data_IF_394285695591
#
_entry.id   IF_394285695591
#
_cell.length_a   1.000
_cell.length_b   1.000
_cell.length_c   1.000
_cell.angle_alpha   90.00
_cell.angle_beta   90.00
_cell.angle_gamma   90.00
#
_symmetry.space_group_name_H-M   'P 1'
#
loop_
_entity.id
_entity.type
_entity.pdbx_description
1 polymer ?
#
# COMPACT_ATOMS: atom_id res chain seq x y z
N UNK A 1 -2.01 4.02 29.25
CA UNK A 1 -2.91 3.66 27.66
C UNK A 1 -2.40 4.26 26.41
N UNK A 2 -2.74 3.75 25.70
CA UNK A 2 -2.61 3.73 24.25
C UNK A 2 -3.29 5.16 23.97
N UNK A 3 -3.37 6.94 24.14
CA UNK A 3 -4.01 7.65 23.53
C UNK A 3 -4.30 7.85 22.15
N UNK A 4 -3.27 7.51 21.13
CA UNK A 4 -2.66 7.76 19.78
C UNK A 4 -2.55 6.83 19.24
N UNK A 5 -2.16 6.75 17.87
CA UNK A 5 -1.62 5.52 16.81
C UNK A 5 -0.14 6.60 16.52
N UNK A 6 0.94 6.11 16.73
CA UNK A 6 2.00 6.93 16.31
C UNK A 6 3.04 6.68 15.46
N UNK A 7 2.78 4.93 14.84
CA UNK A 7 3.10 4.25 13.40
C UNK A 7 3.30 4.79 12.22
N UNK A 8 2.15 6.10 11.89
CA UNK A 8 2.55 6.90 10.85
C UNK A 8 2.58 8.10 10.73
N UNK A 9 2.76 8.82 11.95
CA UNK A 9 2.93 10.49 12.48
C UNK A 9 4.87 10.89 11.85
N UNK A 10 5.55 10.01 11.56
CA UNK A 10 6.89 10.62 11.21
C UNK A 10 6.77 10.28 9.90
N UNK A 11 7.84 11.11 9.13
CA UNK A 11 8.12 11.00 7.51
C UNK A 11 8.78 9.85 7.43
N UNK A 12 7.59 8.78 7.52
CA UNK A 12 8.05 7.47 6.73
C UNK A 12 8.93 6.89 5.40
N UNK A 13 9.05 8.16 4.48
CA UNK A 13 9.50 7.91 3.49
C UNK A 13 10.96 8.12 3.66
N UNK A 14 11.16 9.28 4.31
CA UNK A 14 12.65 9.73 4.70
C UNK A 14 13.51 8.57 6.13
N UNK A 15 12.23 8.78 7.16
CA UNK A 15 12.81 7.37 8.30
C UNK A 15 12.05 6.04 7.95
N UNK A 16 11.90 4.91 7.84
CA UNK A 16 11.35 3.93 7.64
C UNK A 16 10.89 3.34 9.05
N UNK A 17 9.75 3.06 9.70
CA UNK A 17 9.27 2.62 10.42
C UNK A 17 10.16 1.02 10.70
N UNK A 18 10.50 0.66 12.23
CA UNK A 18 11.21 -0.51 12.56
C UNK A 18 10.24 -1.20 13.34
N UNK A 19 9.31 -1.79 12.92
CA UNK A 19 7.95 -2.58 13.49
C UNK A 19 8.70 -4.06 14.02
N UNK A 20 9.54 -4.60 13.95
CA UNK A 20 10.68 -5.55 14.76
C UNK A 20 10.22 -5.69 16.32
N UNK A 21 10.40 -4.42 16.64
CA UNK A 21 10.73 -3.83 18.59
C UNK A 21 9.37 -3.20 19.20
N UNK A 22 8.50 -3.27 18.53
CA UNK A 22 7.34 -2.80 18.99
C UNK A 22 6.10 -3.45 20.08
N UNK A 23 6.09 -2.83 20.97
CA UNK A 23 5.67 -3.61 22.48
C UNK A 23 4.00 -4.06 22.12
N UNK A 24 3.57 -4.98 22.24
CA UNK A 24 2.51 -5.63 22.24
C UNK A 24 1.17 -4.86 22.90
N UNK A 25 0.35 -4.42 22.49
CA UNK A 25 -0.50 -3.01 23.14
C UNK A 25 -1.69 -3.12 22.71
N UNK A 26 -2.28 -5.02 22.82
CA UNK A 26 -4.22 -5.15 22.93
C UNK A 26 -4.62 -4.59 22.39
N UNK A 27 -6.08 -4.47 22.35
CA UNK A 27 -7.03 -4.29 21.77
C UNK A 27 -7.18 -2.82 21.47
N UNK A 28 -6.75 -2.14 22.68
CA UNK A 28 -6.95 -0.23 22.46
C UNK A 28 -5.40 0.03 21.58
N UNK A 29 -4.97 -0.35 21.03
CA UNK A 29 -4.05 -0.52 20.40
C UNK A 29 -4.49 -0.58 18.89
N UNK A 30 -5.26 -1.64 18.66
CA UNK A 30 -6.23 -1.70 17.41
C UNK A 30 -7.47 -0.78 17.39
N UNK A 31 -7.70 -0.16 18.46
CA UNK A 31 -8.99 0.91 18.46
C UNK A 31 -8.45 2.17 18.23
N UNK A 32 -7.74 2.47 18.53
CA UNK A 32 -6.64 3.67 18.33
C UNK A 32 -6.13 3.64 17.17
N UNK A 33 -5.54 2.45 16.61
CA UNK A 33 -4.99 2.53 15.14
C UNK A 33 -6.79 3.03 14.31
N UNK A 34 -7.24 2.21 14.09
CA UNK A 34 -8.67 2.18 13.44
C UNK A 34 -9.14 3.58 13.41
N UNK A 35 -9.38 4.12 14.82
CA UNK A 35 -9.42 5.73 15.06
C UNK A 35 -8.62 6.47 13.97
N UNK A 36 -7.44 6.47 14.34
CA UNK A 36 -6.35 7.00 13.24
C UNK A 36 -6.90 7.13 11.38
N UNK A 37 -7.07 5.98 11.23
CA UNK A 37 -7.86 5.85 9.95
C UNK A 37 -9.27 6.28 9.63
N UNK A 38 -10.02 6.36 10.11
CA UNK A 38 -11.54 6.92 10.37
C UNK A 38 -11.37 8.39 10.44
N UNK A 39 -10.63 9.09 11.42
CA UNK A 39 -10.09 10.44 10.84
C UNK A 39 -9.52 11.00 10.06
N UNK A 40 -8.91 10.33 9.38
CA UNK A 40 -8.48 10.92 7.77
C UNK A 40 -9.28 10.75 6.87
N UNK A 41 -10.16 9.83 6.84
CA UNK A 41 -11.61 9.94 6.39
C UNK A 41 -12.90 10.45 6.28
N UNK A 42 -12.77 11.64 7.72
CA UNK A 42 -13.78 12.26 8.17
C UNK A 42 -13.81 13.58 7.42
N UNK A 43 -12.10 13.61 6.68
CA UNK A 43 -11.83 15.60 6.36
C UNK A 43 -12.04 15.59 5.01
N UNK A 44 -12.50 14.32 4.96
CA UNK A 44 -12.86 14.65 3.51
C UNK A 44 -13.95 13.95 2.07
N UNK A 45 -14.42 15.47 1.59
CA UNK A 45 -15.83 14.35 0.74
C UNK A 45 -15.54 13.90 0.06
N UNK A 46 -15.78 12.35 0.40
CA UNK A 46 -15.69 11.49 -0.48
C UNK A 46 -16.51 10.67 -1.32
N UNK A 47 -16.19 10.80 -3.03
CA UNK A 47 -17.24 10.10 -3.52
C UNK A 47 -16.32 8.64 -4.21
N UNK A 48 -17.44 7.59 -4.35
CA UNK A 48 -17.20 6.32 -4.18
C UNK A 48 -16.04 6.26 -5.78
N UNK A 49 -14.72 6.05 -5.13
CA UNK A 49 -13.72 5.33 -5.81
C UNK A 49 -13.56 3.97 -6.71
N UNK A 50 -14.43 3.83 -8.11
CA UNK A 50 -14.71 3.21 -8.87
C UNK A 50 -13.58 2.59 -9.32
N UNK A 51 -12.83 1.69 -8.51
CA UNK A 51 -11.79 0.91 -8.81
C UNK A 51 -11.82 0.22 -10.46
N UNK A 52 -12.67 0.01 -11.09
CA UNK A 52 -13.01 -0.27 -12.52
C UNK A 52 -12.50 1.15 -13.46
N UNK A 53 -12.86 2.37 -12.95
CA UNK A 53 -12.87 3.50 -14.06
C UNK A 53 -11.37 3.26 -13.93
N UNK A 54 -10.46 3.65 -12.71
CA UNK A 54 -9.15 3.41 -12.72
C UNK A 54 -8.40 3.07 -13.58
N UNK A 55 -8.82 1.33 -13.72
CA UNK A 55 -7.92 0.49 -14.12
C UNK A 55 -8.30 0.96 -16.16
N UNK A 56 -9.16 1.80 -16.97
CA UNK A 56 -9.11 2.08 -17.88
C UNK A 56 -8.02 2.36 -18.68
N UNK A 57 -7.27 3.86 -17.80
CA UNK A 57 -6.23 4.03 -17.90
C UNK A 57 -4.80 3.08 -18.35
N UNK A 58 -5.26 1.76 -18.19
CA UNK A 58 -4.10 0.86 -17.93
C UNK A 58 -3.99 -0.13 -19.64
N UNK A 59 -5.36 0.30 -19.62
CA UNK A 59 -5.36 -0.96 -20.62
C UNK A 59 -4.36 -0.84 -21.90
N UNK A 60 -4.41 -1.90 -22.22
CA UNK A 60 -3.37 -1.52 -23.64
C UNK A 60 -1.65 -1.62 -23.43
N UNK A 61 -1.49 -1.26 -21.76
CA UNK A 61 -0.10 -0.93 -21.47
C UNK A 61 0.68 -2.45 -22.19
N UNK A 62 1.74 -1.84 -22.64
CA UNK A 62 2.96 -3.20 -23.50
C UNK A 62 3.66 -3.35 -21.89
N UNK A 63 4.34 -4.83 -21.55
CA UNK A 63 5.15 -4.77 -20.52
C UNK A 63 6.90 -4.34 -21.00
N UNK A 64 7.35 -3.25 -19.91
CA UNK A 64 8.07 -2.47 -19.68
C UNK A 64 9.49 -3.01 -20.39
N UNK A 65 10.85 -2.07 -20.63
CA UNK A 65 12.02 -2.78 -21.38
C UNK A 65 12.49 -3.74 -20.10
N UNK A 66 12.95 -4.64 -20.39
CA UNK A 66 13.58 -5.54 -19.37
C UNK A 66 14.74 -5.06 -18.94
N UNK A 67 15.66 -4.05 -19.39
CA UNK A 67 16.78 -3.48 -19.39
C UNK A 67 17.22 -2.59 -17.94
N UNK A 68 15.68 -1.63 -18.30
CA UNK A 68 15.65 -0.47 -17.78
C UNK A 68 14.33 0.40 -17.70
N UNK A 69 13.28 -0.13 -16.40
CA UNK A 69 11.84 0.63 -16.68
C UNK A 69 11.69 1.57 -15.77
N UNK A 70 10.28 2.42 -15.28
CA UNK A 70 9.67 2.95 -14.75
C UNK A 70 8.71 2.35 -14.03
N UNK A 71 8.85 2.14 -12.73
CA UNK A 71 8.29 1.37 -11.53
C UNK A 71 6.51 1.51 -11.81
N UNK A 72 6.18 2.94 -12.18
CA UNK A 72 5.19 3.26 -12.74
C UNK A 72 4.21 2.84 -13.56
N UNK A 73 4.72 2.70 -14.92
CA UNK A 73 4.66 1.73 -15.82
C UNK A 73 4.28 0.49 -15.57
N UNK A 74 5.07 -0.16 -15.07
CA UNK A 74 5.73 -1.97 -14.49
C UNK A 74 4.59 -2.06 -13.61
N UNK A 75 4.16 -1.23 -12.68
CA UNK A 75 3.22 -1.61 -11.55
C UNK A 75 1.79 -1.83 -12.64
N UNK A 76 1.28 -0.72 -13.46
CA UNK A 76 0.17 -0.23 -14.06
C UNK A 76 0.38 -1.31 -15.09
N UNK A 77 1.09 -2.49 -15.57
CA UNK A 77 0.95 -3.50 -16.18
C UNK A 77 0.70 -4.57 -15.63
N UNK A 78 1.46 -4.49 -14.03
CA UNK A 78 0.86 -5.72 -13.30
C UNK A 78 -0.69 -5.64 -13.13
N UNK A 79 -1.08 -4.46 -12.50
CA UNK A 79 -2.93 -4.56 -12.25
C UNK A 79 -3.39 -4.27 -13.44
N UNK A 80 -3.53 -4.25 -15.07
CA UNK A 80 -3.93 -4.15 -16.03
C UNK A 80 -3.95 -5.86 -16.64
N UNK A 81 -3.21 -6.87 -16.13
CA UNK A 81 -3.24 -7.77 -16.61
C UNK A 81 -3.62 -9.12 -15.58
N UNK A 82 -4.08 -8.92 -14.34
CA UNK A 82 -3.82 -9.56 -13.26
C UNK A 82 -3.85 -10.97 -13.28
N UNK A 83 -3.84 -11.99 -14.00
CA UNK A 83 -3.89 -13.24 -14.02
C UNK A 83 -2.75 -14.29 -14.89
N UNK A 84 -1.85 -13.73 -15.06
CA UNK A 84 -0.55 -14.78 -14.99
C UNK A 84 0.77 -14.85 -13.78
N UNK A 85 1.00 -16.33 -14.01
CA UNK A 85 1.73 -16.53 -12.70
C UNK A 85 2.97 -15.66 -12.74
N UNK A 86 3.68 -15.74 -13.82
CA UNK A 86 4.87 -14.55 -13.95
C UNK A 86 4.50 -13.31 -13.12
N UNK A 87 3.34 -12.91 -13.45
CA UNK A 87 3.45 -11.47 -12.52
C UNK A 87 2.85 -11.32 -11.23
N UNK A 88 2.47 -12.42 -10.36
CA UNK A 88 2.69 -12.80 -8.95
C UNK A 88 4.40 -13.23 -9.03
N UNK A 89 5.42 -13.75 -9.41
CA UNK A 89 6.60 -13.62 -9.16
C UNK A 89 7.67 -12.54 -9.23
N UNK A 90 7.07 -11.65 -10.30
CA UNK A 90 7.67 -10.39 -10.16
C UNK A 90 7.20 -9.47 -9.38
N UNK A 91 5.67 -9.46 -8.78
CA UNK A 91 5.23 -8.93 -7.79
C UNK A 91 6.04 -9.40 -6.76
N UNK A 92 6.23 -10.18 -6.44
CA UNK A 92 6.79 -11.08 -4.84
C UNK A 92 8.53 -10.82 -4.77
N UNK A 93 8.74 -10.53 -6.22
CA UNK A 93 10.48 -9.77 -5.62
C UNK A 93 10.28 -8.68 -5.81
N UNK A 94 9.48 -7.94 -5.96
CA UNK A 94 9.80 -6.21 -5.32
C UNK A 94 9.30 -6.11 -4.18
N UNK A 95 8.31 -6.87 -3.76
CA UNK A 95 7.56 -7.17 -2.46
C UNK A 95 8.85 -7.63 -1.52
N UNK A 96 9.39 -8.70 -1.67
CA UNK A 96 10.84 -8.97 -0.68
C UNK A 96 11.93 -7.59 -0.97
N UNK A 97 11.88 -6.95 -2.03
CA UNK A 97 12.93 -5.51 -2.11
C UNK A 97 12.19 -4.42 -1.31
N UNK A 98 11.06 -4.24 -1.32
CA UNK A 98 9.95 -3.28 -0.52
C UNK A 98 10.16 -3.35 0.91
N UNK A 99 10.01 -4.66 1.23
CA UNK A 99 10.06 -5.47 2.68
C UNK A 99 11.40 -5.06 3.30
N UNK A 100 12.72 -4.88 3.03
CA UNK A 100 13.69 -4.84 3.29
C UNK A 100 14.40 -3.41 2.97
N UNK A 101 13.78 -2.33 2.30
CA UNK A 101 14.45 -0.97 1.52
C UNK A 101 13.02 -0.23 2.44
N UNK A 102 12.16 -0.56 2.67
CA UNK A 102 10.90 0.17 2.65
C UNK A 102 10.44 1.35 1.71
N UNK A 103 10.74 1.04 0.56
CA UNK A 103 11.11 2.66 -0.15
C UNK A 103 10.64 1.80 -1.82
N UNK A 104 10.14 2.79 -2.60
CA UNK A 104 9.79 2.26 -3.75
C UNK A 104 10.17 3.26 -4.76
N UNK A 105 11.48 2.77 -5.68
CA UNK A 105 12.06 3.77 -6.64
C UNK A 105 11.45 3.99 -7.57
N UNK A 106 11.66 5.10 -8.23
CA UNK A 106 10.89 5.79 -9.63
C UNK A 106 11.22 4.54 -10.96
N UNK A 107 12.90 3.86 -10.39
CA UNK A 107 13.07 3.39 -11.99
C UNK A 107 14.13 2.11 -11.41
N UNK A 108 14.18 1.13 -12.36
CA UNK A 108 14.34 -0.44 -12.20
C UNK A 108 14.95 -1.06 -12.82
N UNK A 109 15.96 -2.06 -12.71
CA UNK A 109 16.67 -2.85 -13.95
C UNK A 109 16.05 -4.22 -13.85
N UNK A 110 15.55 -5.31 -14.55
CA UNK A 110 15.34 -6.68 -14.74
C UNK A 110 15.50 -7.54 -13.13
N UNK A 111 16.50 -6.91 -12.68
CA UNK A 111 16.66 -7.78 -10.73
C UNK A 111 15.97 -6.93 -10.10
N UNK A 112 15.13 -6.08 -10.32
CA UNK A 112 14.84 -4.69 -9.50
C UNK A 112 16.20 -3.85 -8.27
N UNK A 113 17.26 -4.07 -9.42
CA UNK A 113 18.28 -2.82 -8.78
C UNK A 113 17.84 -1.83 -8.92
N UNK A 114 17.85 -0.72 -7.90
CA UNK A 114 17.25 0.67 -8.27
C UNK A 114 18.37 1.42 -9.33
N UNK A 115 17.76 1.83 -10.36
CA UNK A 115 18.42 3.19 -10.92
C UNK A 115 18.06 4.30 -10.51
N UNK A 116 17.34 4.59 -10.02
CA UNK A 116 17.46 6.17 -9.42
C UNK A 116 17.20 6.66 -8.40
N UNK A 117 17.39 7.26 -7.65
CA UNK A 117 17.42 7.82 -5.86
C UNK A 117 16.28 8.29 -5.75
N UNK A 118 15.47 8.64 -6.24
CA UNK A 118 13.97 9.25 -6.14
C UNK A 118 12.92 8.19 -5.48
N UNK A 119 12.60 8.35 -4.70
CA UNK A 119 11.51 7.32 -3.91
C UNK A 119 10.11 8.40 -3.49
N UNK A 120 9.99 9.10 -4.31
CA UNK A 120 9.31 10.32 -3.47
C UNK A 120 7.79 10.62 -4.34
N UNK A 121 7.90 9.41 -5.07
CA UNK A 121 6.28 8.97 -5.80
C UNK A 121 5.30 8.53 -5.44
N UNK A 122 4.33 8.82 -4.65
CA UNK A 122 3.21 8.50 -3.73
C UNK A 122 2.56 7.49 -4.58
N UNK A 123 1.84 7.92 -5.70
CA UNK A 123 1.14 6.85 -6.90
C UNK A 123 1.61 5.67 -6.91
N UNK A 124 3.18 5.75 -7.04
CA UNK A 124 3.56 3.77 -6.93
C UNK A 124 3.63 3.20 -5.78
N UNK A 125 3.55 4.08 -4.37
CA UNK A 125 3.23 3.09 -3.34
C UNK A 125 1.56 2.64 -3.42
N UNK A 126 0.79 3.79 -4.07
CA UNK A 126 -0.67 3.42 -4.15
C UNK A 126 -0.78 2.34 -4.99
N UNK A 127 -0.37 2.64 -6.04
CA UNK A 127 -0.39 1.18 -7.20
C UNK A 127 -0.05 -0.10 -6.53
N UNK A 128 0.89 -0.39 -5.45
CA UNK A 128 1.81 -1.03 -4.70
C UNK A 128 0.66 -2.01 -3.82
N UNK A 129 0.26 -0.90 -3.34
CA UNK A 129 -1.11 -0.84 -2.24
C UNK A 129 -2.07 -1.74 -2.82
N UNK A 130 -2.59 -1.22 -4.12
CA UNK A 130 -3.77 -2.22 -5.25
C UNK A 130 -3.15 -3.41 -5.15
N UNK A 131 -2.20 -3.76 -5.59
CA UNK A 131 -1.66 -5.01 -6.09
C UNK A 131 -1.55 -5.99 -4.67
N UNK A 132 -1.38 -5.14 -3.80
CA UNK A 132 -1.26 -6.34 -2.24
C UNK A 132 -2.82 -6.71 -1.95
N UNK A 133 -3.74 -5.51 -2.15
CA UNK A 133 -5.07 -5.84 -2.56
C UNK A 133 -5.73 -7.25 -2.57
N UNK A 134 -5.52 -6.94 -4.14
CA UNK A 134 -5.49 -8.13 -5.68
C UNK A 134 -4.84 -8.94 -4.95
N UNK A 135 -4.07 -9.61 -4.58
CA UNK A 135 -2.86 -10.95 -4.02
C UNK A 135 -3.55 -11.31 -2.72
N UNK A 136 -4.28 -9.97 -2.15
CA UNK A 136 -4.53 -11.41 -0.66
C UNK A 136 -5.67 -11.48 -0.83
N UNK A 137 -6.94 -10.86 -1.43
CA UNK A 137 -8.09 -10.75 -2.16
C UNK A 137 -8.02 -12.52 -2.26
N UNK A 138 -6.97 -12.90 -3.14
CA UNK A 138 -7.10 -14.43 -4.12
C UNK A 138 -6.80 -15.44 -3.07
N UNK A 139 -5.99 -15.29 -2.16
CA UNK A 139 -5.28 -16.09 -1.20
C UNK A 139 -5.14 -15.70 -0.01
N UNK A 140 -5.83 -14.89 0.59
CA UNK A 140 -5.77 -14.44 1.89
C UNK A 140 -4.60 -14.18 2.98
N UNK A 141 -3.37 -14.29 2.48
CA UNK A 141 -2.10 -14.38 2.64
C UNK A 141 -1.93 -13.27 3.02
N UNK A 142 -1.47 -13.22 4.63
CA UNK A 142 -1.04 -12.12 5.58
C UNK A 142 0.33 -11.34 5.15
N UNK A 143 1.07 -12.17 4.59
CA UNK A 143 2.07 -11.51 3.64
C UNK A 143 1.78 -9.93 3.26
N UNK A 144 0.90 -10.25 2.01
CA UNK A 144 0.55 -9.06 1.56
C UNK A 144 -0.53 -8.30 2.48
N UNK A 145 -1.39 -8.31 3.16
CA UNK A 145 -1.93 -7.22 4.13
C UNK A 145 -0.73 -6.64 4.90
N UNK A 146 0.17 -7.69 5.42
CA UNK A 146 1.21 -6.46 6.48
C UNK A 146 2.13 -5.91 5.63
N UNK A 147 2.18 -6.60 4.41
CA UNK A 147 2.75 -5.14 3.36
C UNK A 147 2.25 -4.26 3.11
N UNK A 148 0.39 -3.95 2.51
CA UNK A 148 -0.48 -3.40 2.53
C UNK A 148 -0.31 -2.46 4.21
N UNK A 149 -0.28 -2.62 4.76
CA UNK A 149 -0.48 -1.81 6.41
C UNK A 149 0.31 -0.82 6.36
N UNK A 150 1.77 -1.18 6.03
CA UNK A 150 3.17 -0.79 6.52
C UNK A 150 3.15 0.54 5.20
N UNK A 151 2.48 -0.15 3.82
CA UNK A 151 2.26 1.15 2.93
C UNK A 151 1.19 2.17 2.94
N UNK A 152 0.05 1.90 3.80
CA UNK A 152 -0.75 2.66 4.24
C UNK A 152 0.32 3.71 5.58
N UNK A 153 0.23 2.95 6.00
CA UNK A 153 1.38 3.70 7.68
C UNK A 153 2.52 4.66 6.71
N UNK A 154 3.04 4.60 5.98
CA UNK A 154 3.90 5.31 4.90
C UNK A 154 2.74 6.58 4.23
N UNK A 155 1.56 6.24 3.52
CA UNK A 155 0.56 7.13 2.84
C UNK A 155 -0.03 8.20 3.74
N UNK A 156 0.04 7.22 4.93
CA UNK A 156 -0.59 8.39 5.68
C UNK A 156 0.37 9.41 6.60
N UNK A 157 1.43 9.00 6.95
CA UNK A 157 2.80 9.63 7.22
C UNK A 157 2.92 11.02 5.74
N UNK A 158 2.39 10.56 5.05
CA UNK A 158 2.37 11.73 3.86
C UNK A 158 1.21 12.36 2.85
N UNK A 159 -0.15 12.53 3.68
CA UNK A 159 -0.90 12.62 3.17
C UNK A 159 -1.35 14.15 2.92
N UNK A 160 -0.72 14.97 3.42
CA UNK A 160 -0.38 16.43 2.81
C UNK A 160 0.32 16.60 1.87
N UNK A 161 0.79 15.35 0.73
CA UNK A 161 1.92 15.16 -0.27
C UNK A 161 0.92 14.51 -0.88
N UNK A 162 -0.03 13.97 -1.11
CA UNK A 162 -0.75 13.26 -2.06
C UNK A 162 -1.61 14.57 -2.68
N UNK A 163 -1.67 13.86 -4.20
CA UNK A 163 -2.06 15.01 -4.97
C UNK A 163 -3.81 14.99 -4.88
N UNK A 164 -4.09 15.84 -5.74
CA UNK A 164 -6.07 15.91 -5.63
C UNK A 164 -6.25 14.66 -6.39
N UNK A 165 -6.17 14.65 -7.70
CA UNK A 165 -6.49 13.61 -8.46
C UNK A 165 -6.27 12.05 -7.74
N UNK A 166 -5.44 11.95 -6.71
CA UNK A 166 -4.89 10.48 -6.04
C UNK A 166 -5.95 10.31 -4.70
N UNK A 167 -6.46 11.35 -4.18
CA UNK A 167 -6.97 11.30 -2.81
C UNK A 167 -8.43 10.18 -3.36
N UNK A 168 -9.18 10.18 -4.15
CA UNK A 168 -9.90 8.84 -4.08
C UNK A 168 -9.48 7.62 -4.26
N UNK A 169 -8.14 7.53 -4.59
CA UNK A 169 -7.24 5.92 -4.71
C UNK A 169 -6.95 5.53 -3.18
N UNK A 170 -6.14 7.22 -2.49
CA UNK A 170 -5.90 6.95 -1.07
C UNK A 170 -6.61 6.43 -0.53
N UNK A 171 -8.03 7.27 -0.10
CA UNK A 171 -9.17 6.61 0.64
C UNK A 171 -9.73 5.51 0.43
N UNK A 172 -9.72 4.51 -0.51
CA UNK A 172 -9.58 3.37 -1.09
C UNK A 172 -9.13 2.40 -0.46
N UNK A 173 -7.77 2.91 -0.41
CA UNK A 173 -6.70 2.25 0.21
C UNK A 173 -7.18 1.87 1.85
N UNK A 174 -7.50 2.71 2.52
CA UNK A 174 -7.62 3.72 3.78
C UNK A 174 -8.77 2.47 4.18
N UNK A 175 -9.75 2.43 3.26
CA UNK A 175 -11.17 1.86 3.48
C UNK A 175 -11.30 0.49 3.23
N UNK A 176 -10.21 -0.24 2.41
CA UNK A 176 -10.05 -1.36 2.16
C UNK A 176 -8.97 -2.20 3.60
N UNK A 177 -8.01 -1.34 4.01
CA UNK A 177 -7.27 -1.15 5.18
C UNK A 177 -7.91 -1.71 6.41
N UNK A 178 -9.49 -1.01 6.74
CA UNK A 178 -10.06 -1.05 8.04
C UNK A 178 -11.42 -2.28 7.60
N UNK A 179 -11.64 -2.89 6.46
CA UNK A 179 -12.69 -3.46 6.20
C UNK A 179 -11.91 -5.15 6.22
N UNK A 180 -10.38 -5.16 6.13
CA UNK A 180 -9.69 -6.03 6.47
C UNK A 180 -9.31 -6.31 7.44
N UNK A 181 -8.69 -5.27 8.20
CA UNK A 181 -8.69 -5.55 10.17
C UNK A 181 -9.78 -5.95 11.05
N UNK A 182 -10.81 -5.73 10.14
CA UNK A 182 -12.61 -5.87 11.38
C UNK A 182 -13.05 -7.09 10.73
N UNK A 183 -12.56 -7.69 9.35
CA UNK A 183 -12.94 -8.55 9.18
C UNK A 183 -11.87 -10.06 9.93
N UNK A 184 -10.71 -9.74 10.27
CA UNK A 184 -9.95 -10.18 10.71
C UNK A 184 -9.86 -10.50 12.70
N UNK A 185 -10.23 -9.38 13.00
CA UNK A 185 -10.35 -9.09 14.35
C UNK A 185 -12.30 -9.90 14.65
N UNK A 186 -13.00 -9.44 13.53
CA UNK A 186 -14.65 -10.07 14.41
C UNK A 186 -13.86 -11.85 13.26
N UNK A 187 -13.66 -12.45 12.82
CA UNK A 187 -13.21 -13.77 12.43
C UNK A 187 -12.43 -14.22 13.74
N UNK A 188 -11.65 -13.72 14.63
CA UNK A 188 -10.75 -13.93 16.27
C UNK A 188 -11.49 -13.41 17.43
N UNK A 189 -13.21 -12.90 17.53
CA UNK A 189 -14.02 -12.52 18.34
C UNK A 189 -13.59 -10.81 19.26
N UNK A 190 -12.63 -10.87 18.38
CA UNK A 190 -12.05 -9.38 18.90
C UNK A 190 -13.12 -8.25 18.32
N UNK A 191 -13.90 -7.14 19.28
CA UNK A 191 -14.63 -6.11 19.18
C UNK A 191 -13.50 -4.85 18.92
N UNK A 192 -13.86 -3.92 17.92
CA UNK A 192 -12.34 -2.39 17.91
C UNK A 192 -13.15 -1.57 17.11
#
# INVERSE_FOLDING_TARGET
MITEYVYSKNDLLSKPQKYQKTPFEGIEFLKVYKKSRLDLLEKENFEDFKLNDFFIDFKNLEWPNPKKFKLFDFLSVLLSQSNKDDQKIQFDRLLKKFEIKKKLYTEYNSEFKELSENFQNLKNYMLFGLLCIDHYEKNYSLKYLNTFLKINDILCSQVSKILEEDQNLFCYLITKEIEYIDKLCKGRGINI
#
